data_IF_873203213575
#
_entry.id   IF_873203213575
#
_cell.length_a   1.000
_cell.length_b   1.000
_cell.length_c   1.000
_cell.angle_alpha   90.00
_cell.angle_beta   90.00
_cell.angle_gamma   90.00
#
_symmetry.space_group_name_H-M   'P 1'
#
loop_
_entity.id
_entity.type
_entity.pdbx_description
1 polymer ?
#
# COMPACT_ATOMS: atom_id res chain seq x y z
N UNK A 1 -14.48 -46.90 -41.16
CA UNK A 1 -14.80 -45.62 -41.86
C UNK A 1 -15.25 -45.03 -40.34
N UNK A 2 -15.02 -44.11 -40.15
CA UNK A 2 -15.41 -42.90 -38.79
C UNK A 2 -16.12 -42.15 -39.87
N UNK A 3 -17.26 -42.29 -40.74
CA UNK A 3 -18.42 -40.95 -41.37
C UNK A 3 -17.83 -39.62 -40.64
N UNK A 4 -17.62 -39.12 -40.78
CA UNK A 4 -17.87 -37.50 -39.99
C UNK A 4 -19.21 -37.47 -40.03
N UNK A 5 -19.25 -37.35 -38.73
CA UNK A 5 -20.53 -36.40 -38.17
C UNK A 5 -20.78 -35.12 -38.38
N UNK A 6 -22.25 -35.12 -39.06
CA UNK A 6 -22.83 -33.59 -39.54
C UNK A 6 -23.12 -33.09 -38.38
N UNK A 7 -22.64 -31.84 -38.61
CA UNK A 7 -22.44 -30.73 -37.79
C UNK A 7 -22.92 -31.01 -36.36
N UNK A 8 -22.62 -31.38 -35.40
CA UNK A 8 -22.57 -31.42 -33.72
C UNK A 8 -23.63 -29.64 -33.70
N UNK A 9 -25.05 -30.22 -32.82
CA UNK A 9 -25.55 -29.37 -32.51
C UNK A 9 -25.10 -29.23 -30.99
N UNK A 10 -24.03 -27.37 -31.10
CA UNK A 10 -23.89 -27.51 -29.62
C UNK A 10 -24.74 -26.74 -28.87
N UNK A 11 -26.01 -26.46 -28.86
CA UNK A 11 -27.33 -26.52 -27.98
C UNK A 11 -27.47 -27.81 -26.87
N UNK A 12 -26.95 -29.03 -28.05
CA UNK A 12 -27.30 -30.43 -27.65
C UNK A 12 -26.32 -30.70 -26.95
N UNK A 13 -25.46 -30.83 -27.16
CA UNK A 13 -23.66 -30.80 -26.79
C UNK A 13 -23.79 -30.30 -25.33
N UNK A 14 -24.50 -29.33 -24.82
CA UNK A 14 -23.93 -28.62 -23.90
C UNK A 14 -25.08 -28.82 -22.82
N UNK A 15 -26.33 -29.50 -24.20
CA UNK A 15 -27.23 -30.41 -22.59
C UNK A 15 -27.07 -31.55 -22.28
N UNK A 16 -26.43 -32.25 -23.02
CA UNK A 16 -25.35 -33.66 -22.48
C UNK A 16 -24.94 -33.63 -21.78
N UNK A 17 -23.70 -32.12 -21.33
CA UNK A 17 -22.79 -31.75 -20.40
C UNK A 17 -23.55 -31.74 -19.26
N UNK A 18 -24.69 -30.84 -18.92
CA UNK A 18 -25.19 -30.51 -17.88
C UNK A 18 -26.09 -31.76 -17.25
N UNK A 19 -26.85 -32.36 -18.22
CA UNK A 19 -27.15 -33.61 -17.91
C UNK A 19 -26.83 -34.69 -17.25
N UNK A 20 -24.90 -34.65 -17.66
CA UNK A 20 -23.89 -35.83 -17.86
C UNK A 20 -24.44 -37.20 -18.47
N UNK A 21 -25.11 -36.52 -19.51
CA UNK A 21 -25.40 -37.41 -20.33
C UNK A 21 -24.57 -37.84 -21.25
N UNK A 22 -24.18 -39.38 -21.55
CA UNK A 22 -23.05 -39.66 -22.66
C UNK A 22 -23.82 -39.57 -24.26
N UNK A 23 -23.17 -39.06 -24.77
CA UNK A 23 -22.81 -38.22 -26.66
C UNK A 23 -23.10 -39.83 -27.26
N UNK A 24 -22.57 -40.79 -26.75
CA UNK A 24 -22.75 -42.23 -27.56
C UNK A 24 -22.54 -42.97 -26.09
N UNK A 25 -23.50 -44.00 -26.37
CA UNK A 25 -23.49 -45.34 -25.01
C UNK A 25 -22.25 -46.02 -25.57
N UNK A 26 -21.26 -46.13 -24.20
CA UNK A 26 -19.91 -47.49 -24.62
C UNK A 26 -20.29 -47.67 -23.32
N UNK A 27 -20.54 -49.03 -23.32
CA UNK A 27 -20.33 -49.99 -22.22
C UNK A 27 -21.06 -49.61 -20.38
N UNK A 28 -21.57 -50.53 -19.99
CA UNK A 28 -22.25 -50.63 -18.56
C UNK A 28 -21.69 -50.06 -17.24
N UNK A 29 -20.22 -49.21 -17.52
CA UNK A 29 -19.55 -48.75 -16.12
C UNK A 29 -18.82 -47.70 -16.32
N UNK A 30 -19.84 -46.78 -17.07
CA UNK A 30 -19.66 -45.27 -16.86
C UNK A 30 -20.21 -44.99 -15.63
N UNK A 31 -19.62 -44.65 -14.71
CA UNK A 31 -20.20 -43.66 -13.61
C UNK A 31 -19.96 -42.49 -14.10
N UNK A 32 -21.27 -41.86 -14.60
CA UNK A 32 -21.27 -40.14 -15.34
C UNK A 32 -21.33 -39.68 -13.74
N UNK A 33 -20.41 -38.46 -14.12
CA UNK A 33 -20.70 -37.40 -12.98
C UNK A 33 -22.19 -37.02 -12.05
N UNK A 34 -22.14 -36.49 -11.32
CA UNK A 34 -23.99 -35.59 -11.39
C UNK A 34 -24.19 -34.81 -11.99
N UNK A 35 -25.39 -35.09 -13.17
CA UNK A 35 -25.81 -34.00 -13.54
C UNK A 35 -25.48 -32.35 -12.65
N UNK A 36 -25.42 -31.38 -13.50
CA UNK A 36 -25.35 -30.03 -12.99
C UNK A 36 -26.94 -29.61 -13.12
N UNK A 37 -27.89 -29.67 -12.09
CA UNK A 37 -28.80 -29.45 -12.08
C UNK A 37 -29.38 -27.68 -11.92
N UNK A 38 -28.38 -26.91 -10.91
CA UNK A 38 -28.59 -25.79 -11.04
C UNK A 38 -27.50 -25.21 -10.73
N UNK A 39 -27.53 -23.59 -10.79
CA UNK A 39 -26.45 -22.55 -10.85
C UNK A 39 -25.13 -22.62 -9.76
N UNK A 40 -26.13 -22.99 -8.75
CA UNK A 40 -25.09 -23.27 -7.01
C UNK A 40 -24.38 -24.72 -7.30
N UNK A 41 -24.83 -25.53 -8.16
CA UNK A 41 -23.88 -26.58 -8.31
C UNK A 41 -22.15 -26.43 -9.10
N UNK A 42 -22.59 -25.33 -10.36
CA UNK A 42 -21.59 -24.70 -11.20
C UNK A 42 -20.77 -23.98 -10.11
N UNK A 43 -21.62 -22.89 -9.12
CA UNK A 43 -20.78 -22.20 -8.35
C UNK A 43 -19.59 -23.56 -7.46
N UNK A 44 -20.40 -23.78 -6.72
CA UNK A 44 -19.64 -24.79 -5.75
C UNK A 44 -18.04 -26.09 -6.41
N UNK A 45 -18.81 -25.77 -7.76
CA UNK A 45 -17.20 -26.45 -8.62
C UNK A 45 -16.58 -25.54 -8.74
N UNK A 46 -17.01 -24.17 -8.92
CA UNK A 46 -15.64 -23.16 -8.87
C UNK A 46 -14.92 -22.73 -7.59
N UNK A 47 -15.47 -23.33 -6.47
CA UNK A 47 -15.49 -22.75 -5.13
C UNK A 47 -13.93 -24.09 -5.14
N UNK A 48 -14.09 -25.34 -5.09
CA UNK A 48 -13.72 -26.49 -4.99
C UNK A 48 -12.40 -26.20 -5.72
N UNK A 49 -12.19 -26.19 -6.99
CA UNK A 49 -10.85 -25.47 -8.11
C UNK A 49 -10.42 -24.59 -7.22
N UNK A 50 -11.02 -23.56 -6.80
CA UNK A 50 -10.05 -21.99 -6.34
C UNK A 50 -9.43 -22.94 -4.96
N UNK A 51 -10.21 -23.52 -4.14
CA UNK A 51 -9.34 -23.77 -3.00
C UNK A 51 -8.16 -24.42 -2.70
N UNK A 52 -8.58 -25.72 -4.16
CA UNK A 52 -7.23 -26.74 -4.34
C UNK A 52 -6.28 -26.03 -5.12
N UNK A 53 -6.16 -24.70 -5.54
CA UNK A 53 -5.21 -24.13 -6.67
C UNK A 53 -4.60 -23.54 -5.21
N UNK A 54 -4.48 -23.72 -3.96
CA UNK A 54 -3.55 -23.10 -3.22
C UNK A 54 -2.15 -23.45 -3.37
N UNK A 55 -1.43 -24.26 -4.25
CA UNK A 55 -0.23 -24.73 -4.36
C UNK A 55 0.50 -23.93 -4.91
N UNK A 56 1.36 -23.26 -4.25
CA UNK A 56 2.37 -22.21 -4.69
C UNK A 56 3.36 -22.60 -6.16
N UNK A 57 2.82 -21.42 -7.37
CA UNK A 57 3.57 -21.05 -8.33
C UNK A 57 4.02 -22.50 -8.96
N UNK A 58 3.45 -23.92 -8.85
CA UNK A 58 3.58 -24.83 -10.02
C UNK A 58 2.93 -24.94 -11.30
N UNK A 59 3.36 -24.70 -12.33
CA UNK A 59 2.55 -24.34 -13.46
C UNK A 59 1.69 -24.73 -13.73
N UNK A 60 0.58 -24.59 -14.19
CA UNK A 60 -0.69 -24.35 -14.58
C UNK A 60 -0.93 -26.22 -15.14
N UNK A 61 0.07 -26.60 -15.66
CA UNK A 61 -0.39 -27.74 -15.98
C UNK A 61 0.05 -29.10 -14.53
N UNK A 62 0.40 -29.07 -13.63
CA UNK A 62 0.89 -29.49 -12.30
C UNK A 62 -0.80 -29.48 -11.80
N UNK A 63 -1.41 -27.99 -11.59
CA UNK A 63 -3.11 -28.22 -10.98
C UNK A 63 -3.92 -29.03 -11.76
N UNK A 64 -4.02 -28.33 -12.89
CA UNK A 64 -5.11 -29.40 -13.89
C UNK A 64 -4.36 -30.77 -13.73
N UNK A 65 -3.07 -30.99 -14.03
CA UNK A 65 -2.75 -32.51 -13.60
C UNK A 65 -3.38 -33.11 -12.63
N UNK A 66 -2.74 -32.35 -11.14
CA UNK A 66 -3.67 -32.84 -10.13
C UNK A 66 -4.97 -32.78 -10.33
N UNK A 67 -5.75 -31.83 -10.77
CA UNK A 67 -7.75 -31.43 -10.22
C UNK A 67 -7.79 -32.82 -11.42
N UNK A 68 -7.00 -33.18 -12.48
CA UNK A 68 -7.61 -33.96 -13.57
C UNK A 68 -6.79 -35.70 -12.80
N UNK A 69 -6.21 -35.84 -11.93
CA UNK A 69 -5.32 -36.78 -11.15
C UNK A 69 -6.29 -37.43 -9.66
N UNK A 70 -6.87 -36.13 -9.31
CA UNK A 70 -7.89 -36.13 -8.36
C UNK A 70 -9.66 -36.64 -8.95
N UNK A 71 -9.77 -36.25 -10.17
CA UNK A 71 -11.20 -36.19 -10.82
C UNK A 71 -10.92 -37.96 -11.03
N UNK A 72 -9.10 -38.29 -12.18
CA UNK A 72 -9.35 -39.45 -12.45
C UNK A 72 -9.18 -40.07 -11.12
N UNK A 73 -8.68 -39.84 -10.33
CA UNK A 73 -8.31 -41.20 -8.70
C UNK A 73 -9.92 -41.76 -8.47
N UNK A 74 -11.21 -41.14 -9.23
CA UNK A 74 -12.11 -41.50 -8.92
C UNK A 74 -12.69 -42.94 -10.53
N UNK A 75 -11.96 -42.61 -11.44
CA UNK A 75 -12.00 -43.52 -12.63
C UNK A 75 -10.76 -44.08 -12.48
N UNK A 76 -10.92 -45.63 -12.74
CA UNK A 76 -10.03 -46.79 -13.00
C UNK A 76 -9.86 -46.51 -14.65
N UNK A 77 -9.27 -45.46 -15.45
CA UNK A 77 -8.87 -45.34 -16.71
C UNK A 77 -8.95 -46.43 -17.68
N UNK A 78 -9.14 -45.96 -18.88
CA UNK A 78 -8.06 -45.41 -19.52
C UNK A 78 -7.86 -44.04 -20.44
N UNK A 79 -7.23 -44.25 -20.53
CA UNK A 79 -6.39 -42.12 -21.21
C UNK A 79 -6.84 -41.91 -22.73
N UNK A 80 -7.81 -41.02 -23.22
CA UNK A 80 -7.57 -40.50 -24.25
C UNK A 80 -6.59 -39.89 -25.11
N UNK A 81 -6.33 -39.67 -26.00
CA UNK A 81 -5.23 -38.90 -26.89
C UNK A 81 -5.25 -37.56 -27.01
N UNK A 82 -4.37 -37.06 -26.34
CA UNK A 82 -4.70 -35.19 -26.59
C UNK A 82 -5.06 -34.67 -28.14
N UNK A 83 -5.63 -33.51 -28.56
CA UNK A 83 -5.72 -32.92 -29.47
C UNK A 83 -5.00 -31.87 -28.87
N UNK A 84 -3.82 -31.00 -29.21
CA UNK A 84 -3.41 -29.81 -29.09
C UNK A 84 -4.45 -28.59 -29.99
N UNK A 85 -5.15 -27.93 -29.24
CA UNK A 85 -5.35 -26.90 -30.06
C UNK A 85 -4.37 -25.59 -29.62
N UNK A 86 -3.50 -25.11 -30.28
CA UNK A 86 -2.79 -24.31 -30.64
C UNK A 86 -3.53 -22.93 -30.47
N UNK A 87 -3.95 -22.22 -29.42
CA UNK A 87 -4.18 -21.45 -28.46
C UNK A 87 -3.09 -20.57 -27.75
N UNK A 88 -3.85 -19.24 -27.59
CA UNK A 88 -2.83 -18.44 -26.72
C UNK A 88 -2.88 -18.49 -24.93
N UNK A 89 -2.02 -19.07 -24.24
CA UNK A 89 -1.91 -18.93 -22.55
C UNK A 89 -3.80 -19.36 -22.29
N UNK A 90 -4.40 -20.32 -22.22
CA UNK A 90 -5.66 -20.50 -21.48
C UNK A 90 -5.56 -20.57 -20.18
N UNK A 91 -5.23 -20.18 -19.28
CA UNK A 91 -5.42 -19.94 -17.88
C UNK A 91 -7.07 -20.48 -17.41
N UNK A 92 -6.75 -21.02 -16.13
CA UNK A 92 -8.17 -21.65 -15.92
C UNK A 92 -9.31 -20.51 -15.68
N UNK A 93 -8.59 -19.14 -15.54
CA UNK A 93 -10.00 -18.35 -15.57
C UNK A 93 -10.32 -17.49 -16.72
N UNK A 94 -9.68 -17.93 -17.97
CA UNK A 94 -10.67 -17.97 -19.31
C UNK A 94 -11.74 -18.52 -19.58
N UNK A 95 -12.07 -20.04 -18.11
CA UNK A 95 -13.14 -20.48 -18.61
C UNK A 95 -14.04 -20.21 -17.87
N UNK A 96 -14.20 -19.47 -16.92
CA UNK A 96 -15.23 -18.80 -16.20
C UNK A 96 -15.96 -18.28 -16.47
N UNK A 97 -16.05 -17.52 -18.12
CA UNK A 97 -16.97 -16.89 -19.21
C UNK A 97 -17.79 -18.10 -19.50
N UNK A 98 -17.19 -19.39 -19.69
CA UNK A 98 -18.24 -20.11 -20.20
C UNK A 98 -18.73 -20.94 -18.84
N UNK A 99 -18.37 -21.35 -17.50
CA UNK A 99 -19.10 -21.62 -16.55
C UNK A 99 -20.21 -20.72 -15.85
N UNK A 100 -19.65 -19.04 -16.51
CA UNK A 100 -20.48 -18.23 -15.85
C UNK A 100 -22.48 -18.76 -16.70
N UNK A 101 -21.65 -18.61 -18.07
CA UNK A 101 -22.95 -18.67 -18.92
C UNK A 101 -23.78 -20.44 -18.61
N UNK A 102 -23.12 -20.96 -18.10
CA UNK A 102 -23.89 -22.78 -18.17
C UNK A 102 -24.67 -22.38 -16.73
N UNK A 103 -23.86 -21.76 -15.92
CA UNK A 103 -24.49 -21.31 -14.25
C UNK A 103 -25.80 -20.58 -14.54
N UNK A 104 -26.05 -19.66 -15.62
CA UNK A 104 -26.65 -18.46 -15.87
C UNK A 104 -28.01 -19.24 -16.88
N UNK A 105 -27.44 -20.53 -17.33
CA UNK A 105 -28.42 -21.45 -17.94
C UNK A 105 -29.51 -22.14 -16.74
N UNK A 106 -28.55 -22.59 -16.22
CA UNK A 106 -29.22 -23.73 -14.55
C UNK A 106 -29.73 -22.75 -14.04
N UNK A 107 -29.71 -20.59 -13.63
CA UNK A 107 -29.82 -20.14 -12.58
C UNK A 107 -31.65 -20.25 -12.49
N UNK A 108 -32.16 -20.53 -10.87
CA UNK A 108 -33.37 -20.77 -10.96
C UNK A 108 -34.06 -19.55 -9.93
N UNK A 109 -34.55 -18.89 -9.74
CA UNK A 109 -35.51 -17.81 -8.91
C UNK A 109 -35.47 -18.46 -7.67
N UNK A 110 -34.82 -17.72 -6.17
CA UNK A 110 -34.75 -17.91 -4.86
C UNK A 110 -34.01 -19.11 -4.51
N UNK A 111 -32.96 -19.39 -5.52
CA UNK A 111 -31.78 -20.52 -4.83
C UNK A 111 -30.43 -19.19 -3.55
N UNK A 112 -29.86 -20.45 -2.72
CA UNK A 112 -29.57 -19.70 -2.01
C UNK A 112 -28.28 -20.44 -1.94
N UNK A 113 -27.30 -20.30 -1.05
CA UNK A 113 -26.04 -20.64 -0.72
C UNK A 113 -25.95 -22.00 -0.37
N UNK A 114 -24.87 -22.92 -0.85
CA UNK A 114 -25.34 -24.42 -0.15
C UNK A 114 -25.02 -24.69 0.75
N UNK A 115 -26.10 -26.20 1.94
CA UNK A 115 -25.74 -25.88 2.87
C UNK A 115 -23.97 -26.79 3.39
N UNK A 116 -23.50 -27.19 2.29
CA UNK A 116 -22.15 -27.51 2.37
C UNK A 116 -20.84 -26.22 2.52
N UNK A 117 -21.15 -25.14 1.51
CA UNK A 117 -20.70 -23.98 1.43
C UNK A 117 -20.44 -23.58 3.00
N UNK A 118 -21.81 -23.27 3.68
CA UNK A 118 -22.13 -23.01 5.18
C UNK A 118 -21.48 -23.91 6.19
N UNK A 119 -21.43 -24.94 6.06
CA UNK A 119 -20.49 -25.86 6.99
C UNK A 119 -19.03 -25.83 6.72
N UNK A 120 -18.62 -25.60 5.24
CA UNK A 120 -17.22 -25.41 4.77
C UNK A 120 -16.53 -24.11 5.64
N UNK A 121 -16.99 -23.16 5.32
CA UNK A 121 -16.90 -21.85 6.09
C UNK A 121 -17.03 -21.83 7.30
N UNK A 122 -17.92 -22.40 8.12
CA UNK A 122 -17.78 -22.66 9.44
C UNK A 122 -17.06 -23.59 10.08
N UNK A 123 -16.56 -24.27 9.66
CA UNK A 123 -15.17 -25.43 9.66
C UNK A 123 -13.77 -24.84 9.73
N UNK A 124 -13.91 -23.43 9.06
CA UNK A 124 -12.74 -22.94 9.04
C UNK A 124 -11.85 -23.65 7.66
N UNK A 125 -12.36 -23.74 6.60
CA UNK A 125 -12.17 -24.72 5.53
C UNK A 125 -11.55 -23.41 4.20
N UNK A 126 -11.78 -22.78 4.54
CA UNK A 126 -11.12 -21.44 3.56
C UNK A 126 -10.26 -20.72 4.26
N UNK A 127 -8.69 -20.81 3.95
CA UNK A 127 -8.33 -19.43 4.71
C UNK A 127 -8.76 -17.93 3.97
N UNK A 128 -8.23 -17.02 4.52
CA UNK A 128 -8.35 -16.19 4.81
C UNK A 128 -7.88 -15.19 3.17
N UNK A 129 -7.09 -15.51 2.37
CA UNK A 129 -6.88 -15.33 1.31
C UNK A 129 -7.38 -15.98 0.07
N UNK A 130 -7.98 -17.30 0.29
CA UNK A 130 -8.92 -18.05 -0.31
C UNK A 130 -10.43 -17.67 -0.54
N UNK A 131 -11.01 -16.96 0.70
CA UNK A 131 -12.48 -15.86 0.97
C UNK A 131 -11.95 -14.72 0.17
N UNK A 132 -10.91 -14.04 0.07
CA UNK A 132 -10.61 -12.68 -0.80
C UNK A 132 -10.56 -13.01 -2.51
N UNK A 133 -9.67 -14.09 -2.64
CA UNK A 133 -9.84 -14.23 -3.91
C UNK A 133 -11.14 -15.06 -4.53
N UNK A 134 -11.85 -16.01 -3.65
CA UNK A 134 -13.21 -16.34 -4.34
C UNK A 134 -14.22 -15.38 -4.54
N UNK A 135 -13.93 -13.84 -3.22
CA UNK A 135 -15.04 -13.03 -3.79
C UNK A 135 -14.62 -12.38 -4.63
N UNK A 136 -13.78 -12.08 -5.34
CA UNK A 136 -13.19 -11.42 -6.41
C UNK A 136 -13.52 -11.89 -7.94
N UNK A 137 -13.38 -13.58 -7.73
CA UNK A 137 -13.51 -14.33 -8.63
C UNK A 137 -15.11 -14.27 -9.10
N UNK A 138 -15.93 -14.47 -7.76
CA UNK A 138 -17.31 -14.10 -8.19
C UNK A 138 -17.97 -13.03 -8.32
N UNK A 139 -17.65 -12.02 -8.08
CA UNK A 139 -18.16 -10.93 -8.58
C UNK A 139 -17.28 -10.84 -10.76
N UNK A 140 -16.16 -11.14 -10.75
CA UNK A 140 -16.05 -11.53 -12.01
C UNK A 140 -16.75 -12.24 -12.90
N UNK A 141 -17.70 -13.05 -11.92
CA UNK A 141 -18.94 -13.61 -12.84
C UNK A 141 -20.21 -12.83 -12.94
N UNK A 142 -20.11 -11.90 -12.65
CA UNK A 142 -21.44 -11.29 -12.66
C UNK A 142 -21.91 -10.88 -14.29
N UNK A 143 -22.66 -10.48 -14.40
CA UNK A 143 -23.77 -10.05 -16.13
C UNK A 143 -23.79 -8.80 -15.96
N UNK A 144 -24.15 -8.18 -17.18
CA UNK A 144 -25.27 -7.06 -17.25
C UNK A 144 -26.21 -7.56 -17.68
N UNK A 145 -27.53 -7.70 -17.24
CA UNK A 145 -28.87 -8.21 -17.79
C UNK A 145 -29.20 -6.94 -18.99
N UNK A 146 -28.48 -6.48 -18.85
CA UNK A 146 -29.43 -5.38 -20.19
C UNK A 146 -28.43 -5.53 -21.55
N UNK A 147 -27.18 -6.33 -21.19
CA UNK A 147 -26.52 -6.56 -22.98
C UNK A 147 -27.03 -8.09 -23.56
N UNK A 148 -27.63 -7.60 -24.63
CA UNK A 148 -28.30 -8.93 -25.09
C UNK A 148 -27.05 -9.75 -26.01
N UNK A 149 -27.22 -11.31 -25.49
CA UNK A 149 -26.45 -12.50 -25.72
C UNK A 149 -26.73 -13.04 -27.16
N UNK A 150 -25.57 -13.15 -27.36
CA UNK A 150 -25.40 -13.35 -29.19
C UNK A 150 -24.47 -14.73 -29.15
N UNK A 151 -25.17 -15.45 -28.53
CA UNK A 151 -24.53 -16.87 -28.08
C UNK A 151 -25.77 -18.25 -28.15
N UNK A 152 -25.61 -19.12 -27.99
CA UNK A 152 -26.17 -20.61 -28.78
C UNK A 152 -26.74 -21.40 -27.64
N UNK A 153 -26.18 -21.03 -26.39
CA UNK A 153 -26.29 -21.76 -24.96
C UNK A 153 -27.76 -21.44 -24.68
N UNK A 154 -28.44 -20.25 -24.44
CA UNK A 154 -29.40 -19.75 -23.96
C UNK A 154 -30.35 -19.36 -24.94
N UNK A 155 -31.31 -18.84 -24.56
CA UNK A 155 -31.90 -18.03 -25.99
C UNK A 155 -31.97 -16.75 -25.13
N UNK A 156 -32.09 -15.50 -26.02
CA UNK A 156 -31.74 -14.30 -25.55
C UNK A 156 -33.49 -14.14 -24.27
N UNK A 157 -34.59 -14.39 -24.90
CA UNK A 157 -35.33 -14.43 -23.99
C UNK A 157 -35.53 -14.51 -22.48
N UNK A 158 -34.78 -15.73 -22.20
CA UNK A 158 -34.30 -16.37 -21.07
C UNK A 158 -33.31 -15.80 -20.61
N UNK A 159 -32.06 -15.31 -21.33
CA UNK A 159 -30.80 -14.86 -20.63
C UNK A 159 -30.93 -13.73 -19.86
N UNK A 160 -31.58 -12.90 -20.17
CA UNK A 160 -31.96 -11.53 -19.32
C UNK A 160 -32.73 -11.73 -18.05
N UNK A 161 -33.67 -12.35 -17.64
CA UNK A 161 -34.36 -12.88 -16.75
C UNK A 161 -33.21 -13.78 -15.56
N UNK A 162 -32.62 -14.70 -15.89
CA UNK A 162 -31.81 -15.69 -15.74
C UNK A 162 -30.37 -15.30 -15.17
N UNK A 163 -30.07 -14.46 -15.63
CA UNK A 163 -28.27 -13.15 -15.25
C UNK A 163 -29.05 -12.39 -14.01
N UNK A 164 -30.14 -12.17 -14.13
CA UNK A 164 -30.73 -11.61 -12.72
C UNK A 164 -30.73 -12.49 -11.60
N UNK A 165 -31.43 -13.60 -11.95
CA UNK A 165 -31.58 -14.99 -10.84
C UNK A 165 -29.68 -15.28 -10.49
N UNK A 166 -28.99 -15.32 -11.23
CA UNK A 166 -27.82 -15.59 -11.19
C UNK A 166 -26.91 -14.67 -10.27
N UNK A 167 -27.14 -13.22 -10.72
CA UNK A 167 -26.36 -11.86 -9.74
C UNK A 167 -27.30 -12.40 -8.53
N UNK A 168 -28.45 -12.54 -7.98
CA UNK A 168 -29.24 -12.55 -6.97
C UNK A 168 -28.07 -13.91 -5.92
N UNK A 169 -27.93 -15.14 -6.83
CA UNK A 169 -27.82 -16.12 -5.91
C UNK A 169 -25.64 -15.64 -5.85
N UNK A 170 -25.14 -15.15 -6.80
CA UNK A 170 -23.85 -14.72 -6.54
C UNK A 170 -23.37 -13.74 -5.24
N UNK A 171 -24.68 -12.46 -5.12
CA UNK A 171 -24.18 -11.71 -4.37
C UNK A 171 -24.89 -12.36 -2.48
N UNK A 172 -25.21 -13.66 -2.83
CA UNK A 172 -25.63 -14.31 -1.62
C UNK A 172 -24.43 -15.41 -1.20
N UNK A 173 -23.56 -15.52 -2.33
CA UNK A 173 -22.32 -16.32 -1.89
C UNK A 173 -20.92 -15.40 -1.50
N UNK A 174 -21.66 -14.40 -1.92
CA UNK A 174 -20.37 -13.04 -1.69
C UNK A 174 -20.75 -12.71 -0.43
N UNK A 175 -21.75 -12.34 -0.28
CA UNK A 175 -22.21 -11.86 1.31
C UNK A 175 -21.38 -12.85 2.63
N UNK A 176 -21.93 -13.90 2.44
CA UNK A 176 -21.42 -15.23 3.09
C UNK A 176 -20.15 -14.96 3.43
N UNK A 177 -19.34 -15.19 2.45
CA UNK A 177 -17.57 -15.12 1.88
C UNK A 177 -17.23 -13.84 2.93
N UNK A 178 -17.85 -12.62 2.78
CA UNK A 178 -17.24 -11.51 3.04
C UNK A 178 -17.93 -11.17 4.13
N UNK A 179 -19.03 -11.83 5.01
CA UNK A 179 -19.13 -12.19 6.90
C UNK A 179 -18.02 -12.76 7.05
N UNK A 180 -17.68 -14.18 6.66
CA UNK A 180 -16.53 -15.27 7.24
C UNK A 180 -15.16 -14.50 7.68
N UNK A 181 -15.17 -13.71 6.14
CA UNK A 181 -13.75 -13.23 6.11
C UNK A 181 -13.55 -11.77 7.42
N UNK A 182 -14.62 -10.91 6.84
CA UNK A 182 -14.32 -10.05 8.18
C UNK A 182 -14.26 -10.75 10.02
N UNK A 183 -15.21 -11.95 10.28
CA UNK A 183 -14.85 -12.90 11.10
C UNK A 183 -13.52 -12.83 11.48
N UNK A 184 -12.84 -13.30 10.32
CA UNK A 184 -11.85 -13.57 10.55
C UNK A 184 -10.63 -12.32 11.37
N UNK A 185 -10.83 -11.33 10.36
CA UNK A 185 -10.06 -10.07 10.47
C UNK A 185 -10.43 -9.77 11.69
N UNK A 186 -11.62 -9.40 12.75
CA UNK A 186 -12.37 -9.19 14.19
C UNK A 186 -11.69 -10.27 15.21
N UNK A 187 -11.42 -11.59 14.52
CA UNK A 187 -10.67 -12.67 15.39
C UNK A 187 -9.26 -12.82 15.83
N UNK A 188 -8.56 -12.21 14.73
CA UNK A 188 -7.13 -11.92 14.54
C UNK A 188 -6.32 -11.26 15.46
N UNK A 189 -5.25 -11.67 15.67
CA UNK A 189 -4.79 -10.70 16.92
C UNK A 189 -3.93 -9.82 16.17
N UNK A 190 -3.11 -8.90 16.63
CA UNK A 190 -2.51 -7.81 16.17
C UNK A 190 -1.25 -8.62 15.97
N UNK A 191 -0.41 -8.26 14.87
CA UNK A 191 1.02 -8.99 14.78
C UNK A 191 2.02 -7.64 15.43
N UNK A 192 2.36 -7.99 16.41
CA UNK A 192 3.12 -7.41 17.42
C UNK A 192 4.75 -7.63 16.85
N UNK A 193 4.92 -8.65 16.11
CA UNK A 193 6.35 -8.36 15.71
C UNK A 193 6.36 -7.58 14.29
N UNK A 194 5.24 -7.67 13.51
CA UNK A 194 5.50 -6.30 12.17
C UNK A 194 5.17 -5.03 13.12
N UNK A 195 4.90 -4.44 14.27
CA UNK A 195 4.82 -3.69 14.93
C UNK A 195 6.48 -2.82 15.35
N UNK A 196 7.12 -4.10 16.00
CA UNK A 196 8.71 -3.70 16.30
C UNK A 196 9.84 -3.97 15.32
N UNK A 197 9.46 -4.54 13.85
CA UNK A 197 9.86 -4.33 13.01
C UNK A 197 10.04 -2.60 12.87
N UNK A 198 8.82 -2.11 12.65
CA UNK A 198 8.82 -0.96 12.05
C UNK A 198 9.98 -0.34 13.35
N UNK A 199 9.65 -0.47 14.50
CA UNK A 199 10.69 0.18 15.36
C UNK A 199 12.13 0.22 15.08
N UNK A 200 12.33 -1.31 14.66
CA UNK A 200 13.86 -1.24 14.77
C UNK A 200 14.40 -0.71 13.08
N UNK A 201 13.45 -0.47 12.11
CA UNK A 201 13.65 -0.38 11.02
C UNK A 201 14.18 1.16 11.15
N UNK A 202 13.12 2.13 12.11
CA UNK A 202 13.24 3.63 12.12
C UNK A 202 14.25 4.02 13.05
N UNK A 203 14.60 2.77 13.95
CA UNK A 203 16.15 2.99 15.27
C UNK A 203 17.14 2.84 14.03
N UNK A 204 17.05 2.49 12.79
CA UNK A 204 18.35 1.79 12.37
C UNK A 204 18.78 2.76 10.98
N UNK A 205 17.53 3.24 10.20
CA UNK A 205 17.40 4.39 9.52
C UNK A 205 17.68 5.74 9.52
N UNK A 206 17.09 5.93 11.38
CA UNK A 206 17.20 7.49 11.45
C UNK A 206 18.59 8.19 11.37
N UNK A 207 19.41 7.72 11.78
CA UNK A 207 20.88 8.37 12.64
C UNK A 207 21.13 8.72 10.75
N UNK A 208 21.41 7.77 9.78
CA UNK A 208 21.57 8.23 8.36
C UNK A 208 21.00 9.13 7.88
N UNK A 209 19.61 8.95 7.86
CA UNK A 209 18.72 10.07 7.25
C UNK A 209 18.83 11.46 8.02
N UNK A 210 19.03 11.76 8.88
CA UNK A 210 19.45 12.65 9.71
C UNK A 210 20.58 13.52 9.69
N UNK A 211 21.91 12.95 9.55
CA UNK A 211 23.38 13.01 8.60
C UNK A 211 23.20 13.60 7.30
N UNK A 212 22.10 13.03 6.54
CA UNK A 212 22.20 13.23 5.50
C UNK A 212 21.46 14.88 4.73
N UNK A 213 20.35 15.29 6.38
CA UNK A 213 19.80 16.36 6.09
C UNK A 213 20.44 17.52 6.19
N UNK A 214 20.19 18.78 5.86
CA UNK A 214 21.09 19.93 5.28
C UNK A 214 21.15 20.87 6.35
N UNK A 215 20.06 21.06 7.61
CA UNK A 215 20.39 21.45 8.80
C UNK A 215 20.42 20.35 9.95
N UNK A 216 20.08 19.11 9.78
CA UNK A 216 20.04 18.25 11.15
C UNK A 216 21.07 18.03 11.17
N UNK A 217 22.05 17.46 10.08
CA UNK A 217 23.66 16.91 10.51
C UNK A 217 24.26 18.23 10.61
N UNK A 218 24.03 19.15 11.14
CA UNK A 218 24.65 19.87 11.85
C UNK A 218 24.73 19.60 14.01
N UNK A 219 23.52 18.61 13.94
CA UNK A 219 23.34 18.31 15.58
C UNK A 219 24.57 17.41 15.56
N UNK A 220 24.71 17.24 17.62
CA UNK A 220 25.26 16.03 17.43
C UNK A 220 24.48 14.82 17.67
N UNK A 221 23.84 13.84 16.90
CA UNK A 221 23.00 12.88 17.31
C UNK A 221 23.48 11.84 18.68
N UNK A 222 22.87 11.64 19.61
CA UNK A 222 23.00 10.81 20.81
C UNK A 222 21.69 9.59 21.09
N UNK A 223 22.21 8.76 21.64
CA UNK A 223 20.73 8.55 22.46
C UNK A 223 20.97 8.16 24.08
N UNK A 224 20.00 8.27 24.68
CA UNK A 224 20.07 8.19 26.55
C UNK A 224 19.04 7.69 26.94
N UNK A 225 18.89 6.82 27.72
CA UNK A 225 17.86 6.06 28.54
C UNK A 225 17.74 6.39 29.98
N UNK A 226 17.85 7.61 29.99
CA UNK A 226 17.57 8.44 31.53
C UNK A 226 16.23 8.69 31.19
N UNK A 227 15.48 8.15 32.70
CA UNK A 227 14.24 8.54 32.74
C UNK A 227 14.18 10.02 33.38
N UNK A 228 14.64 10.85 34.09
CA UNK A 228 14.46 12.05 34.47
C UNK A 228 14.94 13.69 33.82
N UNK A 229 14.91 12.78 32.46
CA UNK A 229 14.86 14.22 31.71
C UNK A 229 13.51 14.89 31.10
N UNK A 230 13.56 16.05 30.63
CA UNK A 230 12.26 16.71 30.12
C UNK A 230 12.29 16.05 29.00
N UNK A 231 11.91 14.95 28.19
CA UNK A 231 12.03 14.37 26.97
C UNK A 231 10.34 14.95 26.63
N UNK A 232 10.31 15.50 25.24
CA UNK A 232 8.97 15.54 24.22
C UNK A 232 8.63 14.38 23.70
N UNK A 233 7.90 13.96 24.20
CA UNK A 233 6.96 12.44 23.43
C UNK A 233 6.43 13.90 22.13
N UNK A 234 6.78 13.08 21.11
CA UNK A 234 6.30 13.14 19.85
C UNK A 234 5.79 11.90 19.09
N UNK A 235 4.38 11.74 18.54
CA UNK A 235 3.91 10.31 17.75
C UNK A 235 3.34 10.92 16.43
N UNK A 236 2.89 10.19 15.76
CA UNK A 236 2.45 10.09 14.61
C UNK A 236 1.48 9.31 14.36
N UNK A 237 -0.15 9.62 14.12
CA UNK A 237 -0.79 8.47 13.87
C UNK A 237 -1.94 8.44 12.87
N UNK A 238 -1.69 7.25 12.43
CA UNK A 238 -2.61 7.18 11.19
C UNK A 238 -3.53 5.90 11.10
N UNK A 239 -4.83 6.20 10.76
CA UNK A 239 -5.85 5.16 10.58
C UNK A 239 -5.12 4.09 9.69
N UNK A 240 -5.49 2.45 10.23
CA UNK A 240 -5.59 1.95 9.71
C UNK A 240 -6.64 0.44 9.81
N UNK A 241 -6.57 0.01 8.39
CA UNK A 241 -7.31 -1.34 8.81
C UNK A 241 -7.02 -2.33 9.58
N UNK A 242 -7.70 -2.68 10.26
CA UNK A 242 -7.39 -4.18 11.50
C UNK A 242 -6.68 -5.11 10.54
N UNK A 243 -7.11 -5.53 9.76
CA UNK A 243 -6.07 -6.53 8.15
C UNK A 243 -4.79 -5.81 8.01
N UNK A 244 -4.62 -4.88 7.92
CA UNK A 244 -2.89 -4.60 7.90
C UNK A 244 -2.28 -4.49 8.92
N UNK A 245 -2.72 -4.89 10.48
CA UNK A 245 -2.45 -5.00 11.38
C UNK A 245 -2.09 -6.92 12.11
N UNK A 246 -2.97 -7.33 10.96
CA UNK A 246 -3.75 -8.44 11.56
C UNK A 246 -2.39 -9.55 11.18
N UNK A 247 -2.40 -10.45 12.35
CA UNK A 247 -1.45 -11.39 12.37
C UNK A 247 -1.49 -12.69 11.18
N UNK A 248 -0.91 -13.18 10.40
CA UNK A 248 -1.07 -13.97 9.42
C UNK A 248 -2.86 -14.00 8.50
N UNK A 249 -3.02 -12.69 8.22
CA UNK A 249 -3.93 -12.33 7.45
C UNK A 249 -3.46 -11.85 5.99
N UNK A 250 -2.56 -10.74 6.16
CA UNK A 250 -1.87 -9.55 5.18
C UNK A 250 -0.43 -9.93 5.38
N UNK A 251 -0.15 -10.67 4.28
CA UNK A 251 1.40 -10.84 4.32
C UNK A 251 1.71 -9.90 3.02
N UNK A 252 1.05 -8.96 2.50
CA UNK A 252 1.26 -8.09 1.32
C UNK A 252 2.18 -6.95 2.19
N UNK A 253 3.10 -6.85 1.59
CA UNK A 253 4.04 -5.31 1.61
C UNK A 253 3.50 -4.36 1.50
N UNK A 254 2.56 -3.84 2.09
CA UNK A 254 1.97 -2.23 2.26
C UNK A 254 3.00 -1.58 2.78
N UNK A 255 3.92 -0.53 2.19
CA UNK A 255 5.14 0.11 2.06
C UNK A 255 5.07 0.65 3.93
N UNK A 256 6.39 0.99 3.99
CA UNK A 256 7.45 0.74 5.01
C UNK A 256 6.63 2.32 5.68
N UNK A 257 5.29 2.12 7.03
CA UNK A 257 4.92 3.04 7.69
C UNK A 257 4.85 3.15 9.42
N UNK A 258 5.06 4.33 9.84
CA UNK A 258 5.66 5.75 8.79
C UNK A 258 7.07 5.52 7.97
N UNK A 259 7.28 6.23 7.38
CA UNK A 259 8.96 6.30 6.59
C UNK A 259 9.98 7.39 7.33
N UNK A 260 11.03 6.70 7.55
CA UNK A 260 12.10 8.03 7.83
C UNK A 260 11.54 9.16 7.64
N UNK A 261 11.68 9.50 6.77
CA UNK A 261 11.43 10.72 5.84
C UNK A 261 10.23 11.78 6.65
N UNK A 262 9.17 10.82 6.76
CA UNK A 262 8.30 11.03 7.65
C UNK A 262 8.48 11.51 9.34
N UNK A 263 9.46 10.98 9.66
CA UNK A 263 10.31 10.93 11.09
C UNK A 263 10.82 12.65 10.83
N UNK A 264 11.56 12.48 9.99
CA UNK A 264 12.84 13.22 9.69
C UNK A 264 12.04 14.82 9.24
N UNK A 265 11.09 14.56 8.47
CA UNK A 265 10.36 15.96 8.64
C UNK A 265 9.35 16.66 10.20
N UNK A 266 9.10 15.30 11.06
CA UNK A 266 8.52 16.05 12.38
C UNK A 266 9.71 16.23 13.12
N UNK A 267 10.85 16.11 12.85
CA UNK A 267 11.96 16.98 14.10
C UNK A 267 12.02 17.64 13.21
N UNK A 268 12.45 18.17 11.70
CA UNK A 268 12.72 19.13 11.47
C UNK A 268 11.76 20.67 11.44
N UNK A 269 10.30 20.01 11.19
CA UNK A 269 8.82 21.12 11.59
C UNK A 269 9.46 21.56 13.10
N UNK A 270 9.90 20.63 14.08
CA UNK A 270 10.16 21.32 15.76
C UNK A 270 11.33 21.85 15.63
N UNK A 271 12.40 21.63 14.58
CA UNK A 271 13.57 22.80 14.93
C UNK A 271 12.94 23.93 14.19
N UNK A 272 12.69 24.03 13.10
CA UNK A 272 11.95 25.35 12.90
C UNK A 272 11.09 26.35 13.60
N UNK A 273 10.21 25.17 13.82
CA UNK A 273 9.28 26.00 15.51
C UNK A 273 10.26 26.57 16.35
N UNK A 274 11.54 25.42 17.05
CA UNK A 274 12.14 26.31 18.20
C UNK A 274 12.87 27.69 17.15
N UNK A 275 13.38 27.28 16.50
CA UNK A 275 14.51 28.86 15.77
C UNK A 275 13.05 29.45 15.78
N UNK A 276 11.84 29.80 14.93
CA UNK A 276 11.15 30.32 15.13
C UNK A 276 10.87 31.34 16.06
N UNK A 277 10.72 30.60 17.59
CA UNK A 277 10.47 31.29 19.05
C UNK A 277 11.61 31.88 19.55
N UNK A 278 12.86 31.37 19.03
CA UNK A 278 14.08 32.19 19.52
C UNK A 278 14.52 33.66 18.97
N UNK A 279 13.91 34.40 20.41
CA UNK A 279 14.77 35.37 20.43
C UNK A 279 16.10 36.01 19.37
N UNK A 280 16.29 36.66 19.01
CA UNK A 280 17.68 36.99 17.80
C UNK A 280 18.56 38.03 18.60
N UNK A 281 19.91 38.22 18.30
CA UNK A 281 20.47 39.12 18.97
C UNK A 281 20.35 40.68 18.35
N UNK A 282 20.16 40.36 17.05
CA UNK A 282 19.41 41.74 16.25
C UNK A 282 18.26 41.46 15.46
N UNK A 283 17.41 42.08 15.55
CA UNK A 283 16.29 42.48 14.79
C UNK A 283 16.67 43.71 13.43
N UNK A 284 16.30 43.41 12.15
CA UNK A 284 16.73 44.43 10.96
C UNK A 284 15.63 44.06 10.29
N UNK A 285 15.01 45.21 9.69
CA UNK A 285 14.07 45.41 8.52
C UNK A 285 14.89 45.75 7.30
N UNK A 286 14.33 44.33 6.27
CA UNK A 286 15.03 44.32 5.08
C UNK A 286 14.19 44.97 3.95
N UNK A 287 14.12 45.80 3.00
CA UNK A 287 13.11 45.63 1.85
C UNK A 287 13.07 45.46 0.79
N UNK A 288 14.24 44.81 0.72
CA UNK A 288 15.06 43.93 -0.62
C UNK A 288 15.98 43.01 -0.41
N UNK A 289 16.16 41.80 -1.31
CA UNK A 289 17.17 41.40 -1.69
C UNK A 289 18.60 41.54 -1.05
N UNK A 290 18.91 42.81 -1.86
CA UNK A 290 20.73 43.29 -1.96
C UNK A 290 20.74 43.62 -0.62
N UNK A 291 19.63 44.38 0.14
CA UNK A 291 20.13 44.45 1.76
C UNK A 291 20.39 43.35 2.41
N UNK A 292 19.44 42.23 2.08
CA UNK A 292 19.39 41.08 2.82
C UNK A 292 20.89 40.72 2.39
N UNK A 293 21.30 40.53 1.37
CA UNK A 293 22.80 39.82 1.19
C UNK A 293 23.53 40.71 1.33
N UNK A 294 23.62 42.08 1.73
CA UNK A 294 24.81 43.08 2.32
C UNK A 294 24.73 42.79 3.53
N UNK A 295 23.94 42.47 4.70
CA UNK A 295 23.74 42.88 5.82
C UNK A 295 24.18 41.31 6.34
N UNK A 296 23.83 40.29 5.41
CA UNK A 296 24.65 38.73 5.48
C UNK A 296 25.66 38.78 5.47
N UNK A 297 26.07 39.04 4.11
CA UNK A 297 27.85 39.32 3.95
C UNK A 297 28.77 40.15 5.12
N UNK A 298 28.41 41.01 5.63
CA UNK A 298 28.57 41.73 6.94
C UNK A 298 29.00 40.84 7.80
N UNK A 299 28.03 40.49 8.22
CA UNK A 299 28.03 39.82 9.64
C UNK A 299 28.74 38.71 9.21
N UNK A 300 28.72 37.52 8.46
CA UNK A 300 29.45 36.69 7.95
C UNK A 300 31.00 36.93 7.64
N UNK A 301 31.47 37.78 7.94
CA UNK A 301 32.83 38.51 7.16
C UNK A 301 33.99 37.96 8.65
N UNK A 302 33.59 37.35 9.31
CA UNK A 302 34.44 36.75 11.05
C UNK A 302 34.53 34.83 9.82
N UNK A 303 34.20 34.82 8.80
CA UNK A 303 34.69 33.46 8.36
C UNK A 303 33.84 32.29 8.96
N UNK A 304 32.71 32.80 10.02
CA UNK A 304 32.37 31.59 10.64
C UNK A 304 31.75 30.68 9.73
N UNK A 305 31.00 29.09 10.01
CA UNK A 305 29.76 28.77 9.38
C UNK A 305 28.20 29.36 10.15
N UNK A 306 27.39 30.18 9.15
CA UNK A 306 26.52 30.31 9.31
C UNK A 306 25.29 29.60 8.54
N UNK A 307 23.99 29.85 8.68
CA UNK A 307 23.15 29.33 8.43
C UNK A 307 22.01 30.17 8.38
N UNK A 308 21.60 31.35 6.91
CA UNK A 308 20.54 31.94 6.42
C UNK A 308 19.34 30.93 6.21
N UNK A 309 18.30 30.97 7.37
CA UNK A 309 16.96 29.85 7.39
C UNK A 309 15.96 31.25 7.04
N UNK A 310 15.69 31.08 5.32
CA UNK A 310 14.88 32.15 4.87
C UNK A 310 12.96 31.27 4.77
N UNK A 311 12.27 32.53 5.93
CA UNK A 311 11.38 31.84 5.51
C UNK A 311 10.19 32.24 4.65
N UNK A 312 9.34 31.80 3.94
CA UNK A 312 8.21 32.53 3.00
C UNK A 312 9.13 32.18 1.92
N UNK A 313 8.27 32.82 0.77
CA UNK A 313 8.13 33.32 -0.76
C UNK A 313 9.43 34.16 -0.63
N UNK A 314 9.62 35.14 0.24
CA UNK A 314 9.70 36.66 -0.41
C UNK A 314 11.68 36.62 -0.51
N UNK A 315 11.73 36.76 -1.99
CA UNK A 315 13.09 36.92 -2.22
C UNK A 315 13.35 35.33 -3.01
N UNK A 316 12.14 34.40 -2.73
CA UNK A 316 12.78 33.18 -3.20
C UNK A 316 12.88 32.68 -5.02
N UNK A 317 12.19 33.32 -5.71
CA UNK A 317 12.65 33.48 -7.05
C UNK A 317 13.79 34.32 -7.57
N UNK A 318 14.02 35.63 -6.65
CA UNK A 318 15.11 36.31 -7.01
C UNK A 318 16.87 35.64 -6.43
N UNK A 319 16.50 34.80 -5.14
CA UNK A 319 17.62 33.95 -4.35
C UNK A 319 17.99 32.97 -5.95
N UNK A 320 16.74 32.38 -6.56
CA UNK A 320 17.26 30.89 -7.37
C UNK A 320 17.65 31.66 -9.00
N UNK A 321 17.53 32.96 -9.54
CA UNK A 321 17.89 33.80 -10.68
C UNK A 321 19.28 34.23 -10.18
N UNK A 322 19.58 34.22 -8.92
CA UNK A 322 21.28 35.06 -8.54
C UNK A 322 22.02 33.46 -9.19
N UNK A 323 21.86 32.50 -9.11
CA UNK A 323 22.83 31.44 -9.17
C UNK A 323 23.01 31.82 -10.98
N UNK A 324 22.07 32.36 -11.85
CA UNK A 324 22.74 32.60 -13.32
C UNK A 324 23.20 33.99 -13.56
N UNK A 325 23.89 34.93 -12.46
CA UNK A 325 23.82 35.97 -12.40
C UNK A 325 25.33 36.11 -11.93
N UNK A 326 26.65 35.82 -12.48
CA UNK A 326 27.97 35.86 -11.80
C UNK A 326 28.45 37.02 -11.48
N UNK A 327 27.76 38.13 -12.63
CA UNK A 327 28.48 39.11 -12.21
C UNK A 327 27.89 40.06 -11.22
N UNK A 328 26.72 39.68 -10.71
CA UNK A 328 26.33 40.43 -9.49
C UNK A 328 27.36 39.18 -7.69
N UNK A 329 28.00 38.62 -7.87
CA UNK A 329 28.36 37.43 -7.34
C UNK A 329 29.95 38.07 -5.97
N UNK A 330 30.55 38.66 -6.69
CA UNK A 330 31.52 39.21 -6.16
C UNK A 330 30.78 40.62 -4.76
N UNK A 331 30.11 41.54 -5.74
CA UNK A 331 29.46 42.79 -4.98
C UNK A 331 28.47 42.03 -3.33
N UNK A 332 28.18 40.65 -3.57
CA UNK A 332 27.73 40.25 -2.17
C UNK A 332 28.40 39.16 -1.79
N UNK A 333 30.11 38.83 -1.84
CA UNK A 333 30.59 38.09 -1.16
C UNK A 333 30.58 36.33 -1.51
N UNK A 334 29.54 36.09 -2.96
CA UNK A 334 28.87 34.86 -3.00
C UNK A 334 29.86 34.03 -3.84
N UNK A 335 29.92 32.44 -3.69
CA UNK A 335 30.77 31.67 -3.71
C UNK A 335 29.91 30.64 -4.24
N UNK A 336 30.50 29.88 -5.18
CA UNK A 336 29.30 28.62 -5.40
C UNK A 336 29.99 27.59 -4.83
N UNK A 337 28.93 26.52 -4.31
CA UNK A 337 29.25 25.73 -3.89
C UNK A 337 28.31 24.03 -3.92
N UNK A 338 28.89 23.56 -4.84
CA UNK A 338 27.82 22.45 -5.26
C UNK A 338 27.24 21.52 -4.52
N UNK A 339 28.04 21.22 -3.40
CA UNK A 339 28.00 20.30 -2.41
C UNK A 339 27.19 20.98 -1.45
N UNK A 340 26.64 22.00 -1.17
CA UNK A 340 25.53 22.33 -0.34
C UNK A 340 23.98 22.67 -1.24
N UNK A 341 23.96 21.96 -2.16
CA UNK A 341 22.88 22.32 -3.14
C UNK A 341 22.16 21.04 -2.59
N UNK A 342 20.88 21.13 -2.24
CA UNK A 342 19.89 20.13 -1.72
C UNK A 342 18.42 20.53 -2.05
N UNK A 343 17.28 19.90 -1.82
CA UNK A 343 15.73 20.38 -2.12
C UNK A 343 15.23 21.49 -1.50
N UNK A 344 16.10 22.09 -0.50
CA UNK A 344 15.88 23.10 0.45
C UNK A 344 16.93 23.96 0.61
N UNK A 345 18.08 23.69 -0.46
CA UNK A 345 19.07 24.72 0.11
C UNK A 345 19.62 25.14 -1.62
N UNK A 346 20.44 26.35 -1.73
CA UNK A 346 21.25 27.39 -2.82
C UNK A 346 22.39 26.60 -2.90
N UNK A 347 22.68 26.30 -4.49
CA UNK A 347 24.33 26.09 -4.59
C UNK A 347 25.48 26.70 -4.66
N UNK A 348 24.86 27.69 -3.57
CA UNK A 348 26.11 29.02 -3.09
C UNK A 348 26.04 29.36 -1.93
N UNK A 349 27.14 30.09 -1.66
CA UNK A 349 27.43 30.56 -0.08
C UNK A 349 27.45 32.21 0.15
N UNK A 350 27.09 32.71 0.91
CA UNK A 350 27.86 33.92 1.15
C UNK A 350 28.58 34.28 2.05
N UNK A 351 30.13 34.31 2.16
CA UNK A 351 30.75 33.68 2.45
C UNK A 351 30.99 32.53 3.40
N UNK A 352 31.06 31.72 4.38
CA UNK A 352 30.59 30.49 4.80
C UNK A 352 29.08 30.44 4.85
N UNK A 353 28.33 31.51 4.94
CA UNK A 353 27.20 30.78 5.22
C UNK A 353 26.38 30.27 4.16
N UNK A 354 25.56 29.15 4.74
CA UNK A 354 24.47 28.27 3.92
C UNK A 354 23.31 29.36 3.79
N UNK A 355 22.61 29.27 2.63
CA UNK A 355 21.54 29.44 2.37
C UNK A 355 20.16 28.34 2.26
N UNK A 356 19.44 27.97 3.28
CA UNK A 356 18.31 27.37 3.44
C UNK A 356 16.67 27.69 3.77
N UNK A 357 16.28 27.46 2.53
CA UNK A 357 14.59 27.87 2.45
C UNK A 357 13.28 27.02 2.78
N UNK A 358 12.51 27.81 3.63
CA UNK A 358 11.00 27.20 3.97
C UNK A 358 10.24 27.77 3.15
N UNK A 359 9.85 27.40 2.04
CA UNK A 359 9.00 27.72 0.98
C UNK A 359 7.38 28.01 1.07
N UNK A 360 7.14 27.19 2.34
CA UNK A 360 5.45 26.87 2.43
C UNK A 360 5.14 27.49 4.36
N UNK A 361 6.25 28.94 4.48
CA UNK A 361 5.82 29.77 5.83
C UNK A 361 4.86 30.85 5.13
N UNK A 362 3.67 30.67 5.74
CA UNK A 362 2.50 32.30 6.00
C UNK A 362 3.75 33.59 6.42
N UNK A 363 4.85 33.48 7.08
CA UNK A 363 5.34 34.16 7.60
C UNK A 363 6.54 34.71 6.80
N UNK A 364 6.57 35.98 6.53
CA UNK A 364 8.05 35.82 5.49
C UNK A 364 9.14 37.05 6.80
N UNK A 365 10.37 36.42 6.78
CA UNK A 365 11.72 36.31 8.23
C UNK A 365 12.46 35.95 7.48
N UNK A 366 14.08 36.20 8.11
CA UNK A 366 15.01 35.43 7.57
C UNK A 366 15.91 35.41 9.17
N UNK A 367 15.87 33.99 9.33
CA UNK A 367 17.14 34.16 10.64
C UNK A 367 18.64 33.46 10.09
N UNK A 368 19.45 34.45 10.95
CA UNK A 368 20.59 33.71 10.69
C UNK A 368 21.00 33.13 11.55
N UNK A 369 21.58 31.92 12.13
CA UNK A 369 22.02 30.85 12.92
C UNK A 369 23.21 30.62 12.57
N UNK A 370 23.95 30.66 13.50
CA UNK A 370 25.34 29.85 14.10
C UNK A 370 24.95 28.61 13.73
N UNK A 371 26.10 27.68 12.91
CA UNK A 371 26.01 26.03 12.70
C UNK A 371 26.55 25.48 14.06
N UNK A 372 27.47 26.66 14.78
CA UNK A 372 28.12 25.31 16.24
C UNK A 372 26.73 26.08 17.21
N UNK A 373 25.33 26.66 16.93
CA UNK A 373 24.43 26.58 17.91
C UNK A 373 23.77 25.62 18.02
N UNK A 374 23.76 24.31 16.95
CA UNK A 374 22.92 23.53 16.59
C UNK A 374 24.03 22.20 17.70
N UNK A 375 23.37 22.21 19.43
CA UNK A 375 24.20 21.37 20.32
C UNK A 375 23.55 19.62 19.81
N UNK A 376 22.79 19.27 20.78
CA UNK A 376 22.82 17.56 20.80
C UNK A 376 21.45 17.15 20.25
N UNK A 377 21.14 16.44 19.53
CA UNK A 377 19.51 15.86 19.00
C UNK A 377 19.93 14.77 19.70
N UNK A 378 18.92 14.67 21.04
CA UNK A 378 18.40 12.96 21.42
C UNK A 378 17.49 12.58 21.86
N UNK A 379 17.55 11.20 21.36
CA UNK A 379 16.43 10.40 21.50
C UNK A 379 16.52 9.39 22.66
N UNK A 380 15.30 9.43 23.28
CA UNK A 380 15.43 8.47 24.25
C UNK A 380 15.23 6.84 23.59
N UNK A 381 15.96 5.82 24.81
CA UNK A 381 16.55 4.42 23.87
C UNK A 381 15.43 3.78 25.11
N UNK A 382 14.81 2.70 24.51
CA UNK A 382 13.84 2.51 25.32
C UNK A 382 14.51 0.86 25.86
N UNK A 383 14.10 0.36 27.09
CA UNK A 383 14.35 -0.87 26.98
C UNK A 383 14.95 -1.83 26.46
N UNK A 384 14.09 -2.13 25.17
CA UNK A 384 14.25 -2.93 24.12
C UNK A 384 15.46 -2.90 23.39
N UNK A 385 16.27 -1.67 23.43
CA UNK A 385 17.16 -1.05 22.43
C UNK A 385 16.58 0.02 21.48
N UNK A 386 15.63 0.08 21.21
CA UNK A 386 15.08 1.05 20.34
C UNK A 386 14.67 2.08 20.46
N UNK A 387 14.47 3.26 19.13
CA UNK A 387 14.39 4.46 19.19
C UNK A 387 12.60 4.85 19.33
N UNK A 388 11.59 3.81 18.92
CA UNK A 388 10.61 3.87 18.53
C UNK A 388 9.63 3.20 19.18
N UNK A 389 8.16 3.85 19.21
CA UNK A 389 7.46 2.30 19.84
C UNK A 389 6.23 2.81 18.80
N UNK A 390 5.82 1.58 18.50
CA UNK A 390 5.07 1.66 17.26
C UNK A 390 3.54 0.50 18.02
N UNK A 391 2.55 1.67 18.23
CA UNK A 391 1.87 0.57 18.72
C UNK A 391 0.33 0.27 18.00
N UNK A 392 -0.86 0.02 18.13
CA UNK A 392 -2.24 -0.46 17.63
C UNK A 392 -3.26 -0.48 18.06
N UNK A 393 -3.76 1.17 18.11
CA UNK A 393 -4.97 0.71 19.04
C UNK A 393 -6.55 0.79 17.88
N UNK A 394 -7.12 -0.52 18.09
CA UNK A 394 -8.68 -0.72 18.05
C UNK A 394 -9.51 0.73 17.93
N UNK A 395 -10.80 1.05 17.04
CA UNK A 395 -11.68 2.02 17.18
C UNK A 395 -12.43 1.56 17.76
N UNK A 396 -14.15 2.11 17.39
CA UNK A 396 -15.05 1.82 17.86
C UNK A 396 -15.83 0.38 16.87
N UNK A 397 -15.38 0.66 15.40
CA UNK A 397 -15.85 -0.10 14.48
C UNK A 397 -14.29 -0.79 14.55
N UNK A 398 -14.66 -2.56 14.42
CA UNK A 398 -13.92 -3.20 14.72
C UNK A 398 -12.93 -4.13 13.86
N UNK A 399 -12.95 -3.52 12.84
CA UNK A 399 -12.24 -3.48 11.31
C UNK A 399 -11.41 -2.26 10.82
N UNK A 400 -11.46 -1.15 11.99
CA UNK A 400 -10.64 0.08 11.84
C UNK A 400 -10.10 0.31 13.23
N UNK A 401 -8.67 1.12 13.34
CA UNK A 401 -7.63 1.46 14.53
C UNK A 401 -7.19 2.48 13.89
N UNK A 402 -6.18 2.84 14.33
CA UNK A 402 -5.06 3.79 14.59
C UNK A 402 -4.16 2.70 15.16
N UNK A 403 -2.84 3.39 14.22
CA UNK A 403 -1.31 2.94 14.33
C UNK A 403 -1.00 4.25 14.80
N UNK A 404 -0.13 4.35 15.83
CA UNK A 404 1.27 5.23 16.46
C UNK A 404 2.29 5.01 16.67
N UNK A 405 3.29 5.63 16.00
CA UNK A 405 4.72 5.45 16.73
C UNK A 405 4.62 6.41 17.21
N UNK A 406 5.54 6.57 18.36
CA UNK A 406 5.90 7.70 19.31
C UNK A 406 7.29 7.39 19.14
N UNK A 407 8.42 8.72 19.87
CA UNK A 407 9.60 8.57 20.24
C UNK A 407 9.42 9.93 20.72
N UNK A 408 10.67 9.93 22.14
CA UNK A 408 10.60 10.91 22.72
C UNK A 408 12.31 11.44 22.24
N UNK A 409 12.42 12.78 22.49
CA UNK A 409 13.43 13.89 21.92
C UNK A 409 13.64 15.18 22.94
N UNK A 410 15.01 15.38 22.49
CA UNK A 410 15.46 16.58 23.42
C UNK A 410 16.19 17.05 22.58
N UNK A 411 15.83 18.38 22.01
CA UNK A 411 16.59 18.97 21.01
C UNK A 411 17.31 20.80 21.56
N UNK A 412 18.49 20.77 21.15
CA UNK A 412 19.25 21.61 22.03
C UNK A 412 19.89 22.60 20.99
N UNK A 413 19.61 23.84 21.00
CA UNK A 413 19.67 24.87 20.59
C UNK A 413 20.73 25.20 21.64
N UNK A 414 22.20 25.79 21.75
CA UNK A 414 23.05 26.31 22.58
C UNK A 414 23.10 27.67 22.46
N UNK A 415 23.14 28.52 21.57
CA UNK A 415 22.83 29.85 21.53
C UNK A 415 21.84 30.36 20.70
N UNK A 416 21.76 31.94 20.43
CA UNK A 416 20.32 32.76 19.98
C UNK A 416 20.84 32.95 18.92
N UNK A 417 19.61 32.99 17.76
CA UNK A 417 19.91 33.38 16.55
C UNK A 417 20.78 34.73 16.08
N UNK A 418 21.64 35.06 15.74
CA UNK A 418 22.48 36.28 15.35
C UNK A 418 21.70 37.34 15.12
N UNK A 419 20.85 37.34 13.63
CA UNK A 419 20.15 38.25 13.53
C UNK A 419 18.67 37.38 12.73
N UNK A 420 17.63 38.47 13.18
CA UNK A 420 16.38 38.13 12.32
C UNK A 420 16.00 39.17 11.37
N UNK A 421 16.17 39.20 10.29
CA UNK A 421 15.23 39.91 9.18
C UNK A 421 13.87 40.21 8.74
N UNK A 422 13.64 41.22 9.06
CA UNK A 422 11.88 40.83 8.98
C UNK A 422 12.01 41.69 7.16
N UNK A 423 11.14 40.47 6.98
CA UNK A 423 11.10 41.08 5.54
C UNK A 423 9.55 42.05 5.21
N UNK A 424 9.79 43.41 5.34
CA UNK A 424 8.64 44.41 5.38
C UNK A 424 8.99 45.04 3.65
#
# INVERSE_FOLDING_TARGET
>A
HFESQKNIDLADLVNHLIMSELYEDRDTHDTLTPAFRRSVDIIDMILRIEHCNLHTNTSWYSGLSETIEVMNSYNERPYIPGRMYTGEYEDLGSLYGSFALLAIKLARPAEQVTQRVNEALAGGVFSYSSKDRIISILKRLKRDPSVPYEGYIISEADYATNVVFFNDVLDKYIDVFSRSKTADIVAAEVDQARLRNTDARLTNELPGALSEDVLLKYFTFTQNSECDRNWLAIYIPVGVSKEYVARELNQTDYGDFPSVSEVNRNILRRLHYVLWQSQAKLTIEVNNLETLLMEVAQRSADQNNYILVIYGSRFSEELRELVYQPERHDAFSIHVDVSARGSRSLPFRINNCLIYLVLNSEQEFSLMVSAESFGELRLFRYPDGTLFNTFYRSSDDPLEGVMKTLWEIEMEITDTPVARFEHR
#
